data_IF_922377639105
#
_entry.id   IF_922377639105
#
_cell.length_a   1.000
_cell.length_b   1.000
_cell.length_c   1.000
_cell.angle_alpha   90.00
_cell.angle_beta   90.00
_cell.angle_gamma   90.00
#
_symmetry.space_group_name_H-M   'P 1'
#
loop_
_entity.id
_entity.type
_entity.pdbx_description
1 polymer ?
#
# COMPACT_ATOMS: atom_id res chain seq x y z
N UNK A 1 -1.46 -21.73 -18.77
CA UNK A 1 -0.27 -20.28 -18.51
C UNK A 1 0.50 -20.13 -20.08
N UNK A 2 1.32 -18.92 -19.99
CA UNK A 2 1.78 -18.84 -21.28
C UNK A 2 3.12 -18.82 -21.23
N UNK A 3 3.41 -20.10 -20.07
CA UNK A 3 4.73 -20.55 -20.24
C UNK A 3 5.94 -19.16 -19.71
N UNK A 4 5.58 -18.29 -19.05
CA UNK A 4 6.23 -17.51 -18.62
C UNK A 4 5.46 -16.17 -18.04
N UNK A 5 5.95 -15.14 -16.67
CA UNK A 5 5.45 -14.56 -15.63
C UNK A 5 4.72 -13.58 -16.55
N UNK A 6 3.49 -13.12 -16.15
CA UNK A 6 2.44 -12.48 -16.35
C UNK A 6 3.09 -10.76 -17.00
N UNK A 7 4.32 -10.43 -16.00
CA UNK A 7 4.98 -9.15 -16.51
C UNK A 7 5.28 -9.33 -18.09
N UNK A 8 6.65 -10.49 -18.07
CA UNK A 8 7.06 -10.84 -19.57
C UNK A 8 6.04 -10.57 -21.02
N UNK A 9 4.59 -11.23 -19.90
CA UNK A 9 3.39 -11.68 -20.97
C UNK A 9 2.73 -9.93 -21.33
N UNK A 10 2.82 -9.30 -20.41
CA UNK A 10 2.55 -8.21 -20.55
C UNK A 10 3.97 -7.18 -21.71
N UNK A 11 5.12 -7.29 -21.20
CA UNK A 11 5.98 -6.55 -22.03
C UNK A 11 5.89 -7.15 -23.66
N UNK A 12 5.73 -8.50 -24.41
CA UNK A 12 5.48 -9.04 -25.27
C UNK A 12 4.59 -8.28 -26.55
N UNK A 13 3.42 -8.06 -25.56
CA UNK A 13 2.18 -7.19 -26.00
C UNK A 13 2.70 -5.48 -26.06
N UNK A 14 3.56 -5.47 -25.90
CA UNK A 14 3.94 -3.73 -25.93
C UNK A 14 2.98 -2.79 -24.32
N UNK A 15 2.38 -3.96 -23.57
CA UNK A 15 1.73 -2.93 -22.99
C UNK A 15 2.54 -2.49 -21.56
N UNK A 16 3.39 -3.14 -21.57
CA UNK A 16 4.30 -2.04 -20.43
C UNK A 16 4.74 -0.73 -20.66
N UNK A 17 4.20 0.42 -19.27
CA UNK A 17 4.74 2.04 -19.62
C UNK A 17 4.48 2.89 -18.79
N UNK A 18 4.63 4.00 -18.79
CA UNK A 18 4.63 5.07 -17.59
C UNK A 18 2.76 4.92 -16.88
N UNK A 19 2.01 4.90 -18.08
CA UNK A 19 0.53 4.63 -17.86
C UNK A 19 0.10 3.70 -16.64
N UNK A 20 1.21 2.68 -16.85
CA UNK A 20 0.81 1.24 -15.75
C UNK A 20 1.33 1.40 -14.66
N UNK A 21 0.26 0.60 -14.00
CA UNK A 21 0.31 0.51 -12.35
C UNK A 21 -0.34 -0.97 -12.41
N UNK A 22 0.73 -1.99 -11.62
CA UNK A 22 0.92 -2.95 -11.15
C UNK A 22 0.28 -3.11 -9.82
N UNK A 23 -0.93 -3.95 -9.36
CA UNK A 23 -1.02 -4.03 -8.09
C UNK A 23 -0.39 -4.82 -7.47
N UNK A 24 0.74 -4.97 -6.17
CA UNK A 24 1.16 -6.00 -5.24
C UNK A 24 2.30 -6.23 -5.41
N UNK A 25 2.54 -7.09 -6.99
CA UNK A 25 4.30 -7.32 -6.91
C UNK A 25 5.07 -7.88 -5.96
N UNK A 26 3.92 -9.26 -5.65
CA UNK A 26 4.45 -9.99 -4.38
C UNK A 26 5.93 -11.30 -5.21
N UNK A 27 5.41 -11.72 -6.20
CA UNK A 27 5.97 -12.89 -6.97
C UNK A 27 7.00 -12.45 -7.95
N UNK A 28 7.01 -11.23 -7.97
CA UNK A 28 8.31 -10.62 -9.20
C UNK A 28 9.96 -11.49 -9.26
N UNK A 29 10.14 -11.55 -10.45
CA UNK A 29 11.40 -12.70 -10.84
C UNK A 29 12.35 -11.15 -11.03
N UNK A 30 13.53 -11.51 -10.85
CA UNK A 30 14.61 -10.03 -11.05
C UNK A 30 14.76 -9.74 -12.52
N UNK A 31 13.94 -10.22 -13.75
CA UNK A 31 13.94 -9.56 -15.20
C UNK A 31 12.52 -9.09 -15.12
N UNK A 32 11.75 -9.38 -13.93
CA UNK A 32 10.01 -8.51 -14.46
C UNK A 32 10.52 -7.45 -13.67
N UNK A 33 11.62 -7.21 -12.58
CA UNK A 33 11.76 -5.86 -12.04
C UNK A 33 12.68 -5.61 -13.02
N UNK A 34 13.47 -5.94 -13.69
CA UNK A 34 14.39 -5.11 -14.85
C UNK A 34 13.03 -4.63 -15.51
N UNK A 35 12.24 -5.40 -16.32
CA UNK A 35 11.14 -4.65 -17.50
C UNK A 35 10.60 -3.71 -16.54
N UNK A 36 10.09 -3.69 -15.55
CA UNK A 36 9.11 -2.69 -14.95
C UNK A 36 10.03 -1.45 -14.65
N UNK A 37 11.17 -1.68 -14.31
CA UNK A 37 12.24 -0.58 -14.40
C UNK A 37 12.17 0.29 -15.56
N UNK A 38 12.90 -0.58 -16.91
CA UNK A 38 12.98 -0.42 -17.95
C UNK A 38 11.81 0.61 -18.71
N UNK A 39 10.16 0.16 -18.51
CA UNK A 39 9.15 0.68 -18.97
C UNK A 39 8.91 1.89 -17.90
N UNK A 40 9.39 1.99 -16.77
CA UNK A 40 8.89 3.15 -16.00
C UNK A 40 7.59 3.03 -15.47
N UNK A 41 7.62 1.46 -15.36
CA UNK A 41 6.08 1.26 -14.87
C UNK A 41 5.64 0.93 -13.25
N UNK A 42 4.92 1.55 -12.16
CA UNK A 42 4.72 2.08 -11.10
C UNK A 42 3.94 0.31 -10.72
N UNK A 43 4.84 0.01 -9.16
CA UNK A 43 4.49 -1.08 -8.41
C UNK A 43 3.23 -0.08 -7.58
N UNK A 44 2.25 -0.53 -7.12
CA UNK A 44 1.45 0.18 -6.05
C UNK A 44 1.59 -1.29 -5.37
N UNK A 45 2.62 -1.00 -3.47
CA UNK A 45 2.59 -2.32 -2.86
C UNK A 45 1.61 -2.02 -1.46
N UNK A 46 0.75 -3.36 -1.63
CA UNK A 46 0.15 -3.44 -0.80
C UNK A 46 0.07 -4.70 0.47
N UNK A 47 1.34 -3.96 1.64
CA UNK A 47 1.70 -4.71 2.60
C UNK A 47 1.03 -5.74 3.52
N UNK A 48 -0.36 -4.73 4.41
CA UNK A 48 -0.92 -5.98 5.34
C UNK A 48 -1.52 -6.34 4.32
N UNK A 49 -2.33 -5.78 3.59
CA UNK A 49 -3.93 -7.20 2.01
C UNK A 49 -2.58 -8.34 2.14
N UNK A 50 -1.22 -8.13 1.43
CA UNK A 50 -0.52 -9.12 1.19
C UNK A 50 -0.39 -10.02 2.46
N UNK A 51 0.36 -9.73 3.35
CA UNK A 51 0.36 -10.57 4.81
C UNK A 51 -1.22 -11.14 5.05
N UNK A 52 -2.01 -10.74 4.78
CA UNK A 52 -3.32 -10.90 5.47
C UNK A 52 -4.02 -12.12 4.75
N UNK A 53 -3.68 -11.78 3.43
CA UNK A 53 -3.89 -12.98 2.33
C UNK A 53 -2.77 -13.62 2.39
N UNK A 54 -2.09 -13.98 2.63
CA UNK A 54 -0.90 -14.56 3.02
C UNK A 54 -0.58 -14.94 1.53
N UNK A 55 -0.39 -13.85 0.46
CA UNK A 55 0.17 -13.52 -0.64
C UNK A 55 1.92 -13.56 -0.17
N UNK A 56 2.72 -13.12 0.43
CA UNK A 56 3.90 -13.23 0.40
C UNK A 56 4.39 -12.05 0.56
N UNK A 57 5.43 -11.66 0.65
CA UNK A 57 6.68 -10.29 0.70
C UNK A 57 6.99 -10.05 -1.00
N UNK A 58 6.38 -8.58 -0.79
CA UNK A 58 6.92 -8.38 -2.05
C UNK A 58 8.92 -7.74 -2.21
N UNK A 59 9.55 -7.92 -3.46
CA UNK A 59 10.46 -7.56 -3.53
C UNK A 59 11.16 -6.23 -2.99
N UNK A 60 10.23 -5.17 -2.39
CA UNK A 60 10.36 -3.63 -2.72
C UNK A 60 12.28 -3.35 -2.66
N UNK A 61 12.59 -3.95 -1.44
CA UNK A 61 14.35 -3.39 -1.65
C UNK A 61 15.27 -3.99 -3.08
N UNK A 62 14.63 -4.98 -3.79
CA UNK A 62 14.98 -5.07 -4.84
C UNK A 62 14.19 -4.35 -6.04
N UNK A 63 13.19 -3.84 -6.20
CA UNK A 63 12.71 -3.23 -7.21
C UNK A 63 13.01 -1.37 -6.95
N UNK A 64 13.26 -0.91 -6.05
CA UNK A 64 13.56 0.61 -5.43
C UNK A 64 15.05 0.75 -6.16
N UNK A 65 16.32 -0.39 -5.69
CA UNK A 65 17.45 -0.29 -5.83
C UNK A 65 17.78 -0.42 -7.06
N UNK A 66 16.43 -1.11 -8.44
CA UNK A 66 17.00 -0.69 -9.97
C UNK A 66 15.72 0.43 -10.15
N UNK A 67 15.10 1.11 -9.25
CA UNK A 67 14.49 2.30 -10.36
C UNK A 67 13.61 2.13 -10.15
N UNK A 68 12.74 1.44 -10.07
CA UNK A 68 10.86 1.31 -10.21
C UNK A 68 10.64 1.85 -8.62
N UNK A 69 9.20 2.65 -10.05
CA UNK A 69 8.62 3.65 -9.26
C UNK A 69 7.54 2.54 -7.84
N UNK A 70 7.88 2.74 -6.52
CA UNK A 70 7.19 1.98 -5.70
C UNK A 70 6.41 3.20 -5.01
N UNK A 71 4.83 2.47 -5.40
CA UNK A 71 3.59 3.76 -4.49
C UNK A 71 3.46 2.56 -3.48
N UNK A 72 2.42 2.75 -2.69
CA UNK A 72 1.76 2.47 -1.53
C UNK A 72 0.55 2.52 -1.56
N UNK A 73 -0.39 1.38 -1.07
CA UNK A 73 -1.62 1.22 -1.13
C UNK A 73 -2.26 0.19 0.48
N UNK A 74 -3.45 0.42 0.25
CA UNK A 74 -3.92 -0.30 1.38
C UNK A 74 -5.05 -1.53 1.51
N UNK A 75 -4.98 -1.43 0.11
CA UNK A 75 -6.06 -2.30 -0.89
C UNK A 75 -7.31 -2.67 0.31
N UNK A 76 -8.33 -3.54 -0.29
CA UNK A 76 -9.85 -3.39 0.87
C UNK A 76 -9.53 -4.54 1.83
N UNK A 77 -8.10 -4.80 2.27
CA UNK A 77 -7.83 -5.45 3.49
C UNK A 77 -6.71 -5.29 4.07
N UNK A 78 -6.90 -4.04 4.85
CA UNK A 78 -5.90 -3.92 5.75
C UNK A 78 -5.88 -4.81 6.93
N UNK A 79 -5.24 -4.36 8.01
CA UNK A 79 -4.07 -5.64 8.93
C UNK A 79 -5.19 -5.33 10.42
N UNK A 80 -5.99 -3.93 10.68
CA UNK A 80 -7.11 -3.63 11.58
C UNK A 80 -8.56 -3.86 11.21
N UNK A 81 -8.58 -4.10 9.94
CA UNK A 81 -9.99 -3.75 9.04
C UNK A 81 -10.57 -2.29 8.98
N UNK A 82 -9.58 -1.60 8.40
CA UNK A 82 -8.68 -0.05 8.83
C UNK A 82 -8.09 0.49 7.58
N UNK A 83 -8.50 1.54 6.97
CA UNK A 83 -7.62 1.84 6.02
C UNK A 83 -6.58 3.18 6.85
N UNK A 84 -5.70 2.44 7.86
CA UNK A 84 -5.18 3.34 8.41
C UNK A 84 -3.31 3.45 7.37
N UNK A 85 -3.28 4.43 6.71
CA UNK A 85 -2.15 4.63 6.31
C UNK A 85 -0.80 5.01 6.47
N UNK A 86 -1.30 5.47 7.90
CA UNK A 86 0.20 5.73 9.07
C UNK A 86 0.61 4.52 9.35
N UNK A 87 -0.42 3.46 9.89
CA UNK A 87 0.00 2.03 10.41
C UNK A 87 0.81 1.19 8.95
N UNK A 88 0.19 1.43 7.79
CA UNK A 88 1.01 0.99 6.62
C UNK A 88 2.13 1.18 6.44
N UNK A 89 2.84 2.74 6.40
CA UNK A 89 3.92 3.26 6.36
C UNK A 89 4.69 2.29 7.30
N UNK A 90 4.30 2.21 8.50
CA UNK A 90 5.34 1.36 10.01
C UNK A 90 5.31 0.28 9.21
N UNK A 91 4.28 -0.58 8.71
CA UNK A 91 4.32 -1.59 8.40
C UNK A 91 5.67 -2.01 7.19
N UNK A 92 5.32 -1.55 6.12
CA UNK A 92 6.74 -1.43 4.88
C UNK A 92 7.76 -1.06 5.68
N UNK A 93 7.94 0.03 6.11
CA UNK A 93 9.20 0.65 7.12
C UNK A 93 9.92 -0.99 7.56
N UNK A 94 8.72 -1.70 8.48
CA UNK A 94 9.63 -2.72 9.13
C UNK A 94 9.76 -3.69 8.50
N UNK A 95 9.13 -4.21 7.65
CA UNK A 95 8.96 -5.42 6.82
C UNK A 95 10.05 -5.57 5.70
N UNK A 96 10.32 -4.89 5.40
CA UNK A 96 11.66 -4.40 4.81
C UNK A 96 13.22 -4.74 4.79
N UNK A 97 13.35 -4.75 6.45
CA UNK A 97 14.65 -4.63 7.07
C UNK A 97 14.87 -6.46 7.22
N UNK A 98 15.77 -6.37 6.16
CA UNK A 98 16.50 -8.05 6.78
C UNK A 98 17.54 -7.96 7.90
N UNK A 99 17.69 -9.10 8.68
CA UNK A 99 18.76 -9.12 9.69
C UNK A 99 19.74 -9.23 9.09
N UNK A 100 20.82 -8.15 9.57
CA UNK A 100 22.06 -7.72 9.23
C UNK A 100 22.72 -6.40 9.16
N UNK A 101 23.61 -6.20 9.81
CA UNK A 101 23.92 -4.71 9.98
C UNK A 101 23.86 -3.46 9.11
N UNK A 102 24.66 -4.46 7.83
CA UNK A 102 24.62 -3.74 6.61
C UNK A 102 23.61 -4.17 5.46
N UNK A 103 23.15 -4.51 5.80
CA UNK A 103 21.71 -5.00 4.92
C UNK A 103 21.33 -3.59 4.41
N UNK A 104 20.73 -3.62 3.01
CA UNK A 104 19.69 -2.48 2.77
C UNK A 104 18.59 -2.41 3.31
N UNK A 105 17.97 -1.45 3.73
CA UNK A 105 17.04 -0.94 4.03
C UNK A 105 16.25 0.13 3.79
N UNK A 106 15.42 -0.15 3.41
CA UNK A 106 14.69 1.29 3.06
C UNK A 106 14.33 2.30 4.16
N UNK A 107 14.29 3.86 3.67
CA UNK A 107 14.61 4.17 4.76
C UNK A 107 13.06 5.48 5.00
N UNK A 108 13.25 5.82 6.17
CA UNK A 108 11.86 6.39 6.02
C UNK A 108 11.29 7.60 4.98
N UNK A 109 12.02 8.66 4.78
CA UNK A 109 11.77 9.52 3.49
C UNK A 109 11.38 8.59 2.23
N UNK A 110 12.16 7.64 2.04
CA UNK A 110 11.75 6.52 0.73
C UNK A 110 10.22 6.12 1.66
N UNK A 111 9.98 5.73 2.22
CA UNK A 111 8.58 5.35 3.03
C UNK A 111 7.67 6.35 2.57
N UNK A 112 8.08 7.92 3.01
CA UNK A 112 6.87 8.94 2.74
C UNK A 112 6.44 8.91 1.19
N UNK A 113 7.56 8.88 0.61
CA UNK A 113 7.28 9.05 -0.89
C UNK A 113 6.66 8.26 -1.42
N UNK A 114 6.72 6.72 -0.96
CA UNK A 114 5.67 5.84 -1.37
C UNK A 114 4.21 6.03 -1.02
N UNK A 115 4.28 6.59 0.24
CA UNK A 115 2.29 7.09 0.47
C UNK A 115 2.36 8.54 0.06
N UNK A 116 2.99 9.46 -0.89
CA UNK A 116 3.12 10.47 -1.35
C UNK A 116 3.09 10.84 -2.75
N UNK A 117 4.47 11.53 -3.07
CA UNK A 117 4.79 11.44 -4.32
C UNK A 117 4.57 10.43 -5.85
N UNK A 118 5.43 9.14 -4.64
CA UNK A 118 4.92 7.84 -5.57
C UNK A 118 4.30 7.50 -6.32
N UNK A 119 3.00 7.94 -5.40
CA UNK A 119 1.60 7.46 -5.41
C UNK A 119 0.97 8.53 -5.87
N UNK A 120 1.09 9.35 -6.30
CA UNK A 120 0.69 10.58 -6.97
C UNK A 120 1.29 10.29 -8.47
N UNK A 121 2.51 9.57 -8.56
CA UNK A 121 2.79 9.64 -10.36
C UNK A 121 1.89 8.53 -10.80
N UNK A 122 1.06 7.40 -10.70
CA UNK A 122 0.07 6.10 -11.49
C UNK A 122 -0.92 7.27 -11.35
N UNK A 123 -1.52 8.95 -11.48
CA UNK A 123 -2.93 9.27 -11.08
C UNK A 123 -2.56 9.93 -12.43
N UNK A 124 -4.24 10.75 -12.61
CA UNK A 124 -4.00 11.77 -13.62
C UNK A 124 -3.73 12.68 -12.77
N UNK A 125 -3.12 12.95 -11.46
CA UNK A 125 -2.92 14.20 -10.98
C UNK A 125 -1.11 14.09 -10.82
N UNK A 126 -0.95 13.64 -10.86
CA UNK A 126 1.03 13.27 -11.19
C UNK A 126 1.67 14.48 -10.81
N UNK A 127 1.11 16.00 -11.49
CA UNK A 127 1.93 16.95 -11.64
C UNK A 127 1.16 17.73 -10.87
N UNK A 128 0.16 17.38 -10.10
CA UNK A 128 -0.96 18.36 -9.47
C UNK A 128 -0.43 18.09 -7.43
N UNK A 129 -0.17 16.83 -7.60
CA UNK A 129 -0.25 16.48 -5.88
C UNK A 129 1.17 16.38 -5.50
N UNK A 130 1.04 15.68 -4.00
CA UNK A 130 1.75 14.07 -3.29
C UNK A 130 3.27 15.47 -3.18
N UNK A 131 3.44 16.59 -3.48
CA UNK A 131 4.13 17.46 -2.76
C UNK A 131 4.22 18.77 -2.86
N UNK A 132 4.72 19.03 -1.37
CA UNK A 132 4.29 20.74 -1.20
C UNK A 132 5.18 21.76 -2.27
N UNK A 133 4.70 21.84 -3.05
CA UNK A 133 5.60 22.60 -3.85
C UNK A 133 4.87 24.18 -4.58
N UNK A 134 5.19 25.04 -5.01
CA UNK A 134 4.45 26.12 -5.96
C UNK A 134 3.18 25.86 -7.13
N UNK A 135 2.80 26.04 -6.76
CA UNK A 135 1.81 25.80 -8.53
C UNK A 135 1.16 24.06 -7.90
N UNK A 136 1.77 23.64 -7.03
CA UNK A 136 0.83 21.83 -6.60
C UNK A 136 -0.74 22.69 -5.83
N UNK A 137 -1.99 21.61 -6.16
CA UNK A 137 -2.86 21.86 -5.43
C UNK A 137 -2.60 21.48 -3.66
N UNK A 138 -3.54 21.96 -3.31
CA UNK A 138 -3.58 22.31 -1.28
C UNK A 138 -3.93 20.69 -0.40
N UNK A 139 -3.30 19.41 -1.07
CA UNK A 139 -3.11 18.70 -0.50
C UNK A 139 -3.04 18.59 0.51
N UNK A 140 -3.28 18.72 2.33
CA UNK A 140 -2.37 18.67 3.45
C UNK A 140 -2.61 17.59 4.49
N UNK A 141 -2.26 16.94 5.22
CA UNK A 141 -2.43 16.53 6.13
C UNK A 141 -1.44 17.58 7.69
N UNK A 142 -2.31 17.94 8.16
CA UNK A 142 -1.75 18.34 9.68
C UNK A 142 -1.71 17.56 10.86
N UNK A 143 -0.62 17.61 11.84
CA UNK A 143 -0.47 16.82 12.45
C UNK A 143 -0.54 17.97 14.15
N UNK A 144 -0.77 17.25 15.50
CA UNK A 144 -1.24 18.01 16.31
C UNK A 144 0.74 17.18 16.70
N UNK A 145 1.73 18.13 16.82
CA UNK A 145 3.23 17.71 17.33
C UNK A 145 2.94 17.75 18.61
N UNK A 146 2.23 18.24 19.23
CA UNK A 146 2.35 18.41 21.12
C UNK A 146 1.90 17.10 21.35
N UNK A 147 0.70 16.38 20.93
CA UNK A 147 0.17 15.21 21.04
C UNK A 147 1.51 14.53 20.85
N UNK A 148 2.09 14.37 19.59
CA UNK A 148 3.62 13.28 19.06
C UNK A 148 4.31 12.98 20.15
N UNK A 149 4.78 14.04 20.35
CA UNK A 149 5.84 14.53 21.55
C UNK A 149 5.95 13.65 23.24
N UNK A 150 4.69 13.19 23.58
CA UNK A 150 3.92 12.64 24.82
C UNK A 150 5.04 11.63 24.90
N UNK A 151 5.90 10.91 26.00
CA UNK A 151 5.74 11.96 27.11
C UNK A 151 6.90 12.66 26.71
N UNK A 152 7.91 12.30 25.81
CA UNK A 152 8.89 13.39 25.61
C UNK A 152 9.60 12.57 24.23
N UNK A 153 10.21 13.89 23.70
CA UNK A 153 10.99 13.83 22.14
C UNK A 153 12.18 14.61 22.45
N UNK A 154 13.52 13.50 21.74
CA UNK A 154 14.43 14.21 21.81
C UNK A 154 14.31 15.48 20.70
N UNK A 155 15.05 16.56 21.06
CA UNK A 155 14.92 17.65 20.68
C UNK A 155 16.13 17.44 18.79
N UNK A 156 15.77 17.77 17.82
CA UNK A 156 16.54 17.35 16.73
C UNK A 156 15.80 15.99 15.88
N UNK A 157 14.94 15.09 16.80
CA UNK A 157 14.47 14.03 15.83
C UNK A 157 13.97 14.56 14.75
N UNK A 158 14.17 13.68 13.52
CA UNK A 158 13.70 13.99 12.41
C UNK A 158 12.51 13.77 12.52
N UNK A 159 11.30 14.71 11.60
CA UNK A 159 10.03 15.02 11.80
C UNK A 159 9.54 14.06 10.59
N UNK A 160 10.09 12.56 9.80
CA UNK A 160 9.97 12.19 9.09
C UNK A 160 9.66 10.55 10.02
N UNK A 161 10.88 10.88 10.75
CA UNK A 161 10.89 9.29 11.88
C UNK A 161 10.37 9.21 12.90
N UNK A 162 10.04 10.47 13.35
CA UNK A 162 8.55 11.17 14.20
C UNK A 162 7.06 10.85 13.57
N UNK A 163 6.82 11.18 12.45
CA UNK A 163 5.45 10.98 11.62
C UNK A 163 5.90 9.21 11.47
N UNK A 164 6.49 8.59 11.12
CA UNK A 164 6.65 7.38 10.55
C UNK A 164 7.02 6.42 11.95
N UNK A 165 7.28 7.18 12.86
CA UNK A 165 7.33 5.50 14.55
C UNK A 165 6.36 5.95 15.24
N UNK A 166 5.81 7.15 15.65
CA UNK A 166 4.88 7.67 16.52
C UNK A 166 3.43 8.06 16.05
N UNK A 167 3.16 8.49 14.59
CA UNK A 167 2.40 9.43 14.03
C UNK A 167 0.86 8.27 13.98
N UNK A 168 -0.50 8.53 14.63
CA UNK A 168 -1.47 7.98 14.90
C UNK A 168 -2.60 8.41 14.35
N UNK A 169 -3.45 7.88 13.68
CA UNK A 169 -4.85 9.37 13.22
C UNK A 169 -5.42 9.66 14.32
N UNK A 170 -5.56 9.47 15.65
CA UNK A 170 -5.76 10.47 16.41
C UNK A 170 -5.04 11.82 16.82
N UNK A 171 -3.56 11.89 16.05
CA UNK A 171 -2.92 12.99 16.05
C UNK A 171 -2.84 14.03 14.82
N UNK A 172 -3.99 13.54 13.66
CA UNK A 172 -4.44 14.54 12.20
C UNK A 172 -5.32 15.55 13.01
N UNK A 173 -5.18 16.54 12.88
CA UNK A 173 -5.74 18.02 13.46
C UNK A 173 -6.69 18.31 12.24
N UNK A 174 -5.87 18.56 10.71
CA UNK A 174 -6.73 19.13 9.85
C UNK A 174 -6.10 18.16 8.73
N UNK A 175 -7.23 18.07 7.52
CA UNK A 175 -6.86 17.83 6.35
C UNK A 175 -7.77 18.97 5.74
N UNK A 176 -7.11 18.88 4.19
CA UNK A 176 -6.87 19.61 3.69
C UNK A 176 -6.98 18.94 2.10
N UNK A 177 -7.86 19.35 0.85
CA UNK A 177 -8.58 18.93 -0.26
C UNK A 177 -8.39 19.84 -1.37
N UNK A 178 -7.68 19.74 -2.55
CA UNK A 178 -7.47 21.15 -3.02
C UNK A 178 -7.84 22.19 -2.96
N UNK A 179 -7.68 22.96 -1.42
CA UNK A 179 -7.61 23.95 -0.74
C UNK A 179 -8.58 23.76 0.60
N UNK A 180 -9.50 22.89 0.56
CA UNK A 180 -10.78 22.80 0.91
C UNK A 180 -10.58 22.28 2.26
N UNK A 181 -10.74 22.91 3.15
CA UNK A 181 -10.60 22.00 4.72
C UNK A 181 -11.53 20.80 5.13
N UNK A 182 -11.52 19.54 5.35
CA UNK A 182 -12.34 18.46 4.80
C UNK A 182 -12.30 17.84 6.28
N UNK A 183 -11.33 18.00 7.48
CA UNK A 183 -10.94 17.74 8.75
C UNK A 183 -10.78 18.82 9.23
N UNK A 184 -10.70 19.12 10.58
CA UNK A 184 -10.58 20.44 11.39
C UNK A 184 -10.97 19.94 13.26
N UNK A 185 -9.74 20.14 14.14
CA UNK A 185 -9.34 19.93 14.64
C UNK A 185 -9.94 18.52 15.69
N UNK A 186 -9.53 17.99 14.40
CA UNK A 186 -9.28 15.77 14.53
C UNK A 186 -11.40 15.26 14.39
N UNK A 187 -12.17 16.30 13.59
CA UNK A 187 -13.64 16.06 13.29
C UNK A 187 -14.00 16.60 12.00
N UNK A 188 -14.77 15.90 11.57
CA UNK A 188 -15.48 16.38 9.90
C UNK A 188 -16.21 17.20 10.24
N UNK A 189 -16.47 18.34 9.87
CA UNK A 189 -17.04 19.59 9.91
C UNK A 189 -18.29 19.15 8.68
N UNK A 190 -19.60 19.66 9.63
CA UNK A 190 -20.97 19.11 8.90
C UNK A 190 -21.44 17.60 9.01
N UNK A 191 -20.64 16.53 9.79
CA UNK A 191 -20.79 15.00 9.95
C UNK A 191 -20.98 14.57 10.90
N UNK A 192 -22.53 14.20 11.50
CA UNK A 192 -22.68 13.58 12.45
C UNK A 192 -22.17 12.14 12.46
N UNK A 193 -21.04 11.87 13.05
CA UNK A 193 -20.50 10.38 13.32
C UNK A 193 -21.41 9.56 13.74
N UNK A 194 -21.72 9.60 14.74
CA UNK A 194 -22.73 8.63 15.33
C UNK A 194 -23.68 8.83 14.45
N UNK A 195 -24.99 9.07 14.07
CA UNK A 195 -25.99 9.45 12.98
C UNK A 195 -25.34 8.06 11.53
N UNK A 196 -23.94 8.71 11.12
CA UNK A 196 -23.38 7.81 10.00
C UNK A 196 -23.14 6.30 10.67
N UNK A 197 -22.76 6.05 12.19
CA UNK A 197 -22.43 4.79 12.43
C UNK A 197 -24.27 4.14 12.55
N UNK A 198 -24.48 4.75 13.38
CA UNK A 198 -26.23 3.81 13.25
C UNK A 198 -26.65 3.46 12.15
N UNK A 199 -26.62 4.53 10.95
CA UNK A 199 -26.93 4.37 9.65
C UNK A 199 -26.00 2.89 9.25
N UNK A 200 -24.89 2.95 9.11
CA UNK A 200 -23.90 1.46 9.18
C UNK A 200 -24.64 0.71 9.15
N UNK A 201 -24.56 0.65 10.49
CA UNK A 201 -24.95 -0.61 11.50
C UNK A 201 -26.48 -1.23 11.03
N UNK A 202 -27.58 -0.26 10.86
CA UNK A 202 -28.36 -0.57 10.99
C UNK A 202 -28.60 -1.24 8.96
N UNK A 203 -27.39 -0.60 8.34
CA UNK A 203 -27.91 -1.38 7.11
C UNK A 203 -27.24 -2.87 7.00
N UNK A 204 -25.82 -2.79 7.82
CA UNK A 204 -25.21 -3.93 7.59
C UNK A 204 -25.65 -5.41 8.41
N UNK A 205 -26.71 -4.98 9.45
CA UNK A 205 -27.42 -5.66 10.02
C UNK A 205 -28.45 -6.76 9.56
N UNK A 206 -28.90 -6.03 7.90
CA UNK A 206 -30.15 -6.58 7.40
C UNK A 206 -28.96 -8.06 6.83
N UNK A 207 -30.11 -9.08 5.96
CA UNK A 207 -29.37 -10.01 5.33
C UNK A 207 -29.25 -9.44 4.36
N UNK A 208 -28.01 -10.90 3.96
CA UNK A 208 -27.28 -10.09 2.47
C UNK A 208 -28.28 -10.91 1.51
N UNK A 209 -28.54 -9.45 0.78
CA UNK A 209 -29.18 -9.63 -0.55
C UNK A 209 -28.72 -10.71 -1.13
N UNK A 210 -29.75 -12.16 -1.99
CA UNK A 210 -29.59 -13.32 -2.69
C UNK A 210 -28.46 -13.04 -3.20
N UNK A 211 -27.90 -12.16 -4.45
CA UNK A 211 -27.18 -12.03 -4.64
C UNK A 211 -25.78 -12.16 -4.27
N UNK A 212 -25.79 -11.33 -3.19
CA UNK A 212 -24.29 -11.74 -2.10
C UNK A 212 -24.35 -12.69 -1.83
N UNK A 213 -25.13 -13.36 -1.44
CA UNK A 213 -25.09 -15.06 -0.61
C UNK A 213 -24.77 -16.20 -2.18
N UNK A 214 -25.23 -15.85 -3.19
CA UNK A 214 -25.16 -16.40 -4.64
C UNK A 214 -23.50 -16.01 -4.89
N UNK A 215 -22.90 -15.58 -4.55
CA UNK A 215 -21.74 -14.93 -4.75
C UNK A 215 -20.52 -15.58 -3.84
N UNK A 216 -20.93 -15.53 -2.30
CA UNK A 216 -20.24 -16.23 -1.54
C UNK A 216 -20.59 -17.66 -1.66
N UNK A 217 -21.57 -18.72 -2.03
CA UNK A 217 -21.80 -19.83 -2.18
C UNK A 217 -20.62 -20.61 -3.35
N UNK A 218 -20.73 -19.43 -4.40
CA UNK A 218 -19.55 -19.51 -5.70
C UNK A 218 -18.42 -19.90 -5.07
N UNK A 219 -17.98 -18.69 -4.81
CA UNK A 219 -16.03 -18.91 -4.20
C UNK A 219 -16.49 -19.94 -3.28
N UNK A 220 -17.16 -20.43 -2.46
CA UNK A 220 -16.82 -21.84 -1.29
C UNK A 220 -16.42 -22.96 -2.62
N UNK A 221 -17.48 -22.98 -3.56
CA UNK A 221 -17.50 -24.02 -4.58
C UNK A 221 -16.41 -24.02 -5.37
N UNK A 222 -15.63 -22.97 -5.64
CA UNK A 222 -14.46 -22.57 -6.62
C UNK A 222 -13.37 -23.03 -5.27
N UNK A 223 -13.62 -22.95 -4.13
CA UNK A 223 -12.22 -22.77 -3.45
C UNK A 223 -11.20 -24.29 -3.53
N UNK A 224 -12.06 -25.66 -3.66
CA UNK A 224 -11.21 -27.09 -3.63
C UNK A 224 -10.43 -26.68 -5.23
N UNK A 225 -10.67 -26.13 -6.24
CA UNK A 225 -10.25 -25.67 -7.65
C UNK A 225 -9.13 -24.85 -7.52
N UNK A 226 -9.02 -23.84 -7.00
CA UNK A 226 -8.38 -22.83 -6.75
C UNK A 226 -7.15 -23.63 -5.36
N UNK A 227 -7.24 -24.46 -4.79
CA UNK A 227 -6.63 -24.81 -3.54
C UNK A 227 -5.22 -25.99 -4.68
N UNK A 228 -6.22 -26.88 -5.48
CA UNK A 228 -5.48 -27.75 -6.05
C UNK A 228 -4.49 -27.26 -7.11
N UNK A 229 -4.86 -25.80 -7.79
CA UNK A 229 -4.16 -25.58 -8.50
C UNK A 229 -2.99 -24.96 -7.80
N UNK A 230 -2.78 -24.41 -6.85
CA UNK A 230 -1.81 -23.92 -6.27
C UNK A 230 -0.90 -25.06 -5.27
N UNK A 231 -1.79 -26.04 -5.32
CA UNK A 231 -0.51 -27.25 -4.67
C UNK A 231 0.62 -27.74 -5.52
N UNK A 232 -0.07 -27.05 -7.01
CA UNK A 232 1.14 -27.74 -8.33
C UNK A 232 2.02 -26.24 -8.44
N UNK A 233 1.50 -25.09 -8.38
CA UNK A 233 2.11 -24.16 -8.48
C UNK A 233 3.32 -24.01 -8.04
N UNK A 234 4.10 -23.54 -8.38
CA UNK A 234 5.85 -23.44 -8.33
C UNK A 234 6.09 -21.82 -8.55
N UNK A 235 7.02 -20.80 -8.07
CA UNK A 235 7.24 -19.33 -8.21
C UNK A 235 8.25 -19.42 -9.26
N UNK A 236 8.71 -20.65 -9.53
CA UNK A 236 9.29 -19.92 -11.10
C UNK A 236 10.92 -20.93 -10.57
N UNK A 237 11.88 -20.88 -11.65
CA UNK A 237 13.30 -21.01 -11.21
C UNK A 237 14.14 -19.87 -10.51
N UNK A 238 14.75 -20.03 -9.52
CA UNK A 238 15.36 -19.52 -8.86
C UNK A 238 15.45 -18.71 -6.99
N UNK A 239 16.26 -18.75 -6.40
CA UNK A 239 16.00 -18.52 -4.89
C UNK A 239 14.80 -17.31 -4.72
N UNK A 240 13.96 -17.23 -3.68
CA UNK A 240 13.06 -15.90 -3.58
C UNK A 240 13.71 -14.77 -3.00
N UNK A 241 13.39 -13.69 -3.69
CA UNK A 241 13.67 -12.42 -2.51
C UNK A 241 14.33 -12.28 -1.34
N UNK A 242 12.67 -13.03 -0.37
CA UNK A 242 12.25 -13.39 0.87
C UNK A 242 12.53 -14.22 0.80
N UNK A 243 13.16 -15.02 2.16
CA UNK A 243 13.41 -16.39 2.73
C UNK A 243 11.45 -17.09 3.24
N UNK A 244 10.99 -15.69 3.12
CA UNK A 244 9.26 -15.68 3.70
C UNK A 244 8.27 -16.65 2.31
N UNK A 245 9.00 -16.05 1.33
CA UNK A 245 8.18 -16.39 0.45
C UNK A 245 8.39 -17.71 -0.19
N UNK A 246 9.42 -18.68 -0.04
CA UNK A 246 10.20 -19.99 -0.35
C UNK A 246 9.26 -21.11 -0.49
N UNK A 247 8.47 -21.04 0.04
CA UNK A 247 7.02 -21.98 0.51
C UNK A 247 5.66 -21.53 0.15
N UNK A 248 4.94 -22.07 -0.95
CA UNK A 248 3.49 -21.92 -1.37
C UNK A 248 2.75 -23.08 -1.09
#
# INVERSE_FOLDING_TARGET
TWGKTPVAHLDDLGFLGPELSCAHGVWLTERDIDLLAQHDVTICHNASSNLRLKNGIAPVNAMTARGVNVAMGTDSTGINDDDDLLQEMRLVSKLHRQPGITQPAITTPAVLAMATINAARPTFFHDAIGALEKGRRADLVVMDLTSIEEPYLEPGTDPIDLLLYRGKSGHIDTVMIDGKVVLRDGRFPGLDKEAVVRELRDRFARPLEPQALEARNLVQRLMPYVEEFYQSWSPGDGPPHYMYNSRV
#
